data_IF_664421450093
#
_entry.id   IF_664421450093
#
_cell.length_a   1.000
_cell.length_b   1.000
_cell.length_c   1.000
_cell.angle_alpha   90.00
_cell.angle_beta   90.00
_cell.angle_gamma   90.00
#
_symmetry.space_group_name_H-M   'P 1'
#
loop_
_entity.id
_entity.type
_entity.pdbx_description
1 polymer ?
#
# COMPACT_ATOMS: atom_id res chain seq x y z
N UNK A 1 -16.53 12.35 -17.69
CA UNK A 1 -15.48 11.85 -17.98
C UNK A 1 -14.31 12.63 -18.40
N UNK A 2 -14.24 13.97 -18.50
CA UNK A 2 -13.21 14.85 -19.27
C UNK A 2 -12.42 15.37 -18.34
N UNK A 3 -12.89 15.83 -17.27
CA UNK A 3 -12.16 16.64 -16.34
C UNK A 3 -10.52 15.67 -15.65
N UNK A 4 -11.09 14.62 -15.24
CA UNK A 4 -10.03 13.97 -14.90
C UNK A 4 -9.08 13.76 -15.97
N UNK A 5 -9.70 13.11 -17.46
CA UNK A 5 -8.78 12.66 -18.26
C UNK A 5 -7.59 13.98 -18.48
N UNK A 6 -8.26 15.44 -18.71
CA UNK A 6 -7.07 16.81 -18.68
C UNK A 6 -6.36 16.40 -17.82
N UNK A 7 -6.43 16.58 -16.42
CA UNK A 7 -6.06 16.80 -15.53
C UNK A 7 -4.66 15.40 -14.59
N UNK A 8 -5.31 14.51 -15.50
CA UNK A 8 -4.81 13.02 -14.79
C UNK A 8 -4.90 12.17 -15.92
N UNK A 9 -4.13 12.37 -17.31
CA UNK A 9 -4.33 11.39 -18.20
C UNK A 9 -3.82 9.70 -18.08
N UNK A 10 -2.79 9.58 -16.99
CA UNK A 10 -2.44 8.73 -16.40
C UNK A 10 -3.04 7.59 -16.04
N UNK A 11 -4.22 8.46 -15.31
CA UNK A 11 -5.06 6.94 -14.91
C UNK A 11 -6.27 6.62 -16.09
N UNK A 12 -6.65 7.33 -16.76
CA UNK A 12 -7.54 6.99 -18.14
C UNK A 12 -7.34 5.39 -18.52
N UNK A 13 -6.25 5.20 -18.94
CA UNK A 13 -5.89 3.50 -19.23
C UNK A 13 -6.63 2.48 -17.58
N UNK A 14 -6.86 3.28 -16.61
CA UNK A 14 -7.11 1.77 -15.64
C UNK A 14 -8.71 2.01 -15.84
N UNK A 15 -9.37 2.88 -16.59
CA UNK A 15 -10.90 3.11 -16.33
C UNK A 15 -11.14 1.89 -17.40
N UNK A 16 -12.29 0.89 -17.20
CA UNK A 16 -13.09 -0.51 -18.10
C UNK A 16 -11.72 -0.93 -18.06
N UNK A 17 -10.47 -1.49 -17.27
CA UNK A 17 -9.42 -2.10 -17.38
C UNK A 17 -9.78 -3.88 -16.82
N UNK A 18 -10.08 -4.30 -17.22
CA UNK A 18 -10.30 -5.80 -17.21
C UNK A 18 -9.13 -6.51 -16.70
N UNK A 19 -9.31 -7.14 -15.50
CA UNK A 19 -8.17 -7.91 -15.04
C UNK A 19 -7.88 -9.38 -15.14
N UNK A 20 -8.85 -9.41 -15.30
CA UNK A 20 -8.87 -11.43 -15.84
C UNK A 20 -8.00 -11.72 -14.36
N UNK A 21 -9.00 -11.73 -13.68
CA UNK A 21 -7.86 -12.12 -12.60
C UNK A 21 -9.01 -12.92 -11.41
N UNK A 22 -9.44 -13.55 -11.10
CA UNK A 22 -10.03 -14.09 -10.23
C UNK A 22 -10.37 -13.64 -8.88
N UNK A 23 -9.21 -12.77 -8.56
CA UNK A 23 -8.60 -12.34 -6.99
C UNK A 23 -9.69 -10.67 -7.28
N UNK A 24 -9.80 -10.29 -8.40
CA UNK A 24 -11.00 -9.11 -8.53
C UNK A 24 -11.95 -9.09 -9.30
N UNK A 25 -12.40 -8.76 -8.20
CA UNK A 25 -14.46 -8.54 -8.78
C UNK A 25 -14.81 -7.02 -9.80
N UNK A 26 -13.66 -6.55 -9.93
CA UNK A 26 -13.77 -4.62 -10.30
C UNK A 26 -12.89 -4.76 -11.52
N UNK A 27 -13.13 -3.83 -12.33
CA UNK A 27 -11.86 -3.13 -13.71
C UNK A 27 -10.67 -2.54 -12.47
N UNK A 28 -9.41 -2.25 -13.03
CA UNK A 28 -8.51 -1.55 -12.11
C UNK A 28 -9.17 -0.16 -11.47
N UNK A 29 -9.73 0.54 -12.51
CA UNK A 29 -10.54 1.88 -11.55
C UNK A 29 -11.24 1.96 -10.96
N UNK A 30 -12.45 1.22 -10.97
CA UNK A 30 -13.24 0.56 -9.72
C UNK A 30 -12.96 0.21 -8.87
N UNK A 31 -12.06 -0.76 -8.87
CA UNK A 31 -10.88 -1.84 -7.68
C UNK A 31 -10.42 0.00 -6.91
N UNK A 32 -9.52 0.86 -7.50
CA UNK A 32 -9.19 1.78 -6.98
C UNK A 32 -10.19 2.70 -6.36
N UNK A 33 -11.33 3.45 -7.20
CA UNK A 33 -12.01 4.19 -6.52
C UNK A 33 -12.03 3.50 -5.05
N UNK A 34 -12.60 2.10 -5.14
CA UNK A 34 -13.37 1.71 -3.85
C UNK A 34 -12.13 1.72 -2.99
N UNK A 35 -10.93 0.80 -2.50
CA UNK A 35 -9.97 1.15 -2.18
C UNK A 35 -9.51 2.30 -1.57
N UNK A 36 -9.61 3.47 -2.37
CA UNK A 36 -9.26 5.03 -1.60
C UNK A 36 -10.31 5.50 -0.27
N UNK A 37 -11.36 4.80 -0.61
CA UNK A 37 -12.69 5.16 0.30
C UNK A 37 -12.54 4.05 1.52
N UNK A 38 -11.63 3.06 2.15
CA UNK A 38 -10.98 2.22 2.62
C UNK A 38 -9.90 2.55 3.21
N UNK A 39 -8.84 4.04 2.86
CA UNK A 39 -8.05 4.63 3.95
C UNK A 39 -8.40 5.35 4.62
N UNK A 40 -7.56 5.85 5.63
CA UNK A 40 -7.93 7.05 6.54
C UNK A 40 -8.53 7.82 5.65
N UNK A 41 -8.74 9.13 6.13
CA UNK A 41 -8.80 10.47 5.18
C UNK A 41 -7.93 11.31 5.15
N UNK A 42 -6.61 10.82 5.08
CA UNK A 42 -5.44 11.51 5.33
C UNK A 42 -5.18 11.85 3.49
N UNK A 43 -4.63 12.69 3.10
CA UNK A 43 -4.50 12.69 1.92
C UNK A 43 -2.89 12.23 1.29
N UNK A 44 -1.83 12.10 2.13
CA UNK A 44 -0.95 11.21 1.34
C UNK A 44 -1.26 9.78 1.29
N UNK A 45 -2.03 9.15 2.53
CA UNK A 45 -2.49 7.76 2.28
C UNK A 45 -3.74 7.67 1.03
N UNK A 46 -4.29 8.34 1.09
CA UNK A 46 -5.67 8.34 -0.27
C UNK A 46 -4.96 8.87 -1.88
N UNK A 47 -4.12 9.69 -1.72
CA UNK A 47 -3.00 9.95 -3.37
C UNK A 47 -2.05 8.35 -3.28
N UNK A 48 -1.87 7.56 -2.54
CA UNK A 48 -1.15 6.61 -2.32
C UNK A 48 -1.63 5.61 -3.11
N UNK A 49 -2.97 5.36 -2.31
CA UNK A 49 -3.96 4.39 -2.80
C UNK A 49 -4.42 4.58 -4.26
N UNK A 50 -4.83 6.21 -4.95
CA UNK A 50 -5.10 6.12 -5.79
C UNK A 50 -4.13 6.06 -7.29
N UNK A 51 -3.07 5.69 -6.65
CA UNK A 51 -1.80 5.60 -7.29
C UNK A 51 -1.17 4.18 -7.82
N UNK A 52 -1.42 3.45 -6.57
CA UNK A 52 -1.02 2.67 -6.39
C UNK A 52 -1.20 1.32 -7.24
N UNK A 53 -2.56 1.50 -8.28
CA UNK A 53 -2.06 0.11 -8.95
C UNK A 53 -2.49 0.78 -10.95
N UNK A 54 -1.69 2.00 -10.79
CA UNK A 54 -1.98 3.12 -12.10
C UNK A 54 -0.75 2.23 -13.15
N UNK A 55 -0.03 1.56 -12.96
CA UNK A 55 0.90 0.35 -13.99
C UNK A 55 0.37 -0.82 -14.15
N UNK A 56 -0.54 -1.14 -13.82
CA UNK A 56 -1.15 -2.55 -14.00
C UNK A 56 -1.13 -2.47 -15.38
N UNK A 57 -2.55 -1.84 -16.30
CA UNK A 57 -2.59 -1.39 -17.69
C UNK A 57 -1.26 -1.56 -19.03
N UNK A 58 -0.13 -0.95 -18.28
CA UNK A 58 1.15 -1.11 -19.06
C UNK A 58 2.18 -2.85 -18.94
N UNK A 59 1.68 -3.69 -17.62
CA UNK A 59 2.38 -4.67 -16.81
C UNK A 59 1.42 -6.01 -17.22
N UNK A 60 0.25 -5.97 -18.09
CA UNK A 60 -0.47 -6.96 -17.91
C UNK A 60 -0.27 -7.90 -19.29
N UNK A 61 0.02 -8.84 -18.69
CA UNK A 61 0.49 -10.06 -19.16
C UNK A 61 -0.94 -11.35 -19.13
N UNK A 62 -1.01 -11.73 -20.20
CA UNK A 62 -2.10 -13.48 -19.93
C UNK A 62 -1.47 -14.77 -20.03
N UNK A 63 -2.24 -15.60 -19.49
CA UNK A 63 -1.42 -17.07 -19.37
C UNK A 63 -1.90 -18.12 -20.36
N UNK A 64 -1.71 -18.91 -20.60
CA UNK A 64 -2.53 -19.87 -21.17
C UNK A 64 -3.79 -20.44 -20.83
N UNK A 65 -4.09 -19.89 -19.60
CA UNK A 65 -5.66 -20.16 -18.75
C UNK A 65 -6.45 -18.81 -19.32
N UNK A 66 -5.88 -18.04 -19.63
CA UNK A 66 -6.22 -16.64 -19.75
C UNK A 66 -6.21 -15.50 -18.63
N UNK A 67 -5.93 -16.19 -17.57
CA UNK A 67 -5.54 -15.64 -16.70
C UNK A 67 -4.58 -14.35 -16.38
N UNK A 68 -5.35 -12.78 -16.47
CA UNK A 68 -4.27 -11.80 -16.19
C UNK A 68 -3.11 -11.90 -15.00
N UNK A 69 -2.18 -11.20 -15.20
CA UNK A 69 -0.72 -11.03 -13.84
C UNK A 69 0.03 -10.07 -14.84
N UNK A 70 0.40 -9.13 -13.80
CA UNK A 70 0.86 -7.68 -13.42
C UNK A 70 1.89 -7.32 -13.13
N UNK A 71 2.73 -8.54 -13.29
CA UNK A 71 4.54 -8.33 -12.38
C UNK A 71 4.81 -7.16 -12.98
N UNK A 72 5.62 -6.60 -11.78
CA UNK A 72 6.23 -5.09 -12.18
C UNK A 72 5.35 -3.94 -11.95
N UNK A 73 4.21 -4.45 -12.04
CA UNK A 73 3.35 -3.09 -11.93
C UNK A 73 3.40 -2.15 -10.70
N UNK A 74 3.67 -2.52 -9.86
CA UNK A 74 4.56 -1.59 -8.77
C UNK A 74 5.97 -0.02 -9.29
N UNK A 75 6.52 -1.17 -9.61
CA UNK A 75 7.32 0.16 -10.33
C UNK A 75 6.97 1.03 -11.74
N UNK A 76 6.00 0.61 -12.14
CA UNK A 76 5.62 1.17 -13.54
C UNK A 76 4.31 2.15 -12.71
N UNK A 77 3.97 1.85 -11.83
CA UNK A 77 2.84 2.65 -10.65
C UNK A 77 3.69 3.70 -10.10
N UNK A 78 5.08 3.35 -9.69
CA UNK A 78 6.02 4.50 -9.04
C UNK A 78 6.52 5.75 -10.04
N UNK A 79 6.76 5.12 -11.35
CA UNK A 79 7.25 5.93 -12.50
C UNK A 79 6.07 6.72 -12.89
N UNK A 80 4.78 6.40 -13.26
CA UNK A 80 4.14 7.30 -13.49
C UNK A 80 3.46 8.24 -12.42
N UNK A 81 3.87 8.07 -11.08
CA UNK A 81 3.77 8.76 -9.62
C UNK A 81 4.77 9.78 -9.84
N UNK A 82 5.54 9.92 -10.11
CA UNK A 82 7.00 10.48 -9.96
C UNK A 82 6.83 11.65 -11.32
N UNK A 83 6.02 11.31 -12.00
CA UNK A 83 5.69 12.43 -13.35
C UNK A 83 4.65 13.20 -12.62
N UNK A 84 3.72 12.49 -12.28
CA UNK A 84 2.23 12.95 -11.59
C UNK A 84 1.96 14.34 -10.52
N UNK A 85 3.04 13.44 -9.88
CA UNK A 85 3.32 14.34 -8.42
C UNK A 85 3.90 15.82 -7.95
N UNK A 86 4.79 16.05 -8.78
CA UNK A 86 5.33 17.40 -9.25
C UNK A 86 4.12 18.60 -9.50
N UNK A 87 3.79 17.90 -10.69
CA UNK A 87 1.78 18.73 -10.85
C UNK A 87 1.16 18.88 -9.59
N UNK A 88 1.69 18.34 -8.84
CA UNK A 88 -0.14 18.43 -7.75
C UNK A 88 0.69 19.06 -6.46
N UNK A 89 2.09 19.96 -6.73
CA UNK A 89 2.72 20.78 -5.73
C UNK A 89 2.57 20.33 -4.12
N UNK A 90 2.81 18.64 -3.87
CA UNK A 90 2.72 18.41 -2.67
C UNK A 90 4.10 18.41 -1.96
N UNK A 91 4.52 18.60 -1.05
CA UNK A 91 5.32 18.50 0.05
C UNK A 91 6.41 17.65 -0.62
N UNK A 92 7.70 17.96 -0.68
CA UNK A 92 9.23 16.92 -0.86
C UNK A 92 8.65 15.64 0.27
N UNK A 93 8.44 15.99 1.59
CA UNK A 93 7.92 14.37 2.22
C UNK A 93 6.90 14.42 1.72
N UNK A 94 5.68 14.83 1.73
CA UNK A 94 4.76 14.15 1.07
C UNK A 94 5.39 13.15 0.18
N UNK A 95 5.58 14.34 -0.87
CA UNK A 95 6.11 13.20 -2.25
C UNK A 95 6.44 11.84 -1.78
N UNK A 96 7.94 12.11 -0.95
CA UNK A 96 8.64 10.78 -0.68
C UNK A 96 7.75 9.97 -0.29
N UNK A 97 7.25 9.95 0.83
CA UNK A 97 5.95 9.30 1.32
C UNK A 97 5.32 8.47 0.75
N UNK A 98 4.54 9.61 -0.29
CA UNK A 98 3.59 8.77 -1.72
C UNK A 98 4.56 7.55 -2.11
N UNK A 99 4.97 8.39 -2.66
CA UNK A 99 6.17 7.24 -3.85
C UNK A 99 6.82 5.78 -3.00
N UNK A 100 6.70 6.09 -1.95
CA UNK A 100 7.39 4.82 -0.74
C UNK A 100 6.21 3.87 -0.72
N UNK A 101 5.03 4.19 -0.64
CA UNK A 101 3.86 3.58 -0.23
C UNK A 101 3.26 2.62 -1.38
N UNK A 102 3.35 3.77 -2.51
CA UNK A 102 3.13 2.67 -4.10
C UNK A 102 4.08 1.92 -4.75
N UNK A 103 5.23 2.22 -4.18
CA UNK A 103 6.35 1.19 -4.33
C UNK A 103 6.21 -0.05 -3.77
N UNK A 104 5.79 0.16 -2.67
CA UNK A 104 5.92 -0.97 -1.50
C UNK A 104 4.44 -1.48 -1.07
N UNK A 105 3.60 -1.04 -2.04
CA UNK A 105 1.78 -1.38 -1.57
C UNK A 105 2.12 -3.30 -1.81
N UNK A 106 3.19 -3.76 -2.26
CA UNK A 106 2.21 -5.47 -2.41
C UNK A 106 3.45 -6.05 -1.48
N UNK A 107 4.97 -5.19 -0.98
CA UNK A 107 5.46 -6.44 -0.23
C UNK A 107 5.27 -6.49 0.82
N UNK A 108 5.29 -7.91 1.04
CA UNK A 108 4.86 -8.66 2.62
C UNK A 108 5.45 -7.98 3.89
N UNK A 109 4.72 -7.70 4.68
CA UNK A 109 5.57 -7.11 6.08
C UNK A 109 5.59 -7.77 7.20
N UNK A 110 5.05 -9.60 7.01
CA UNK A 110 5.59 -10.06 7.74
C UNK A 110 4.03 -10.95 8.48
N UNK A 111 4.27 -12.39 8.77
CA UNK A 111 2.54 -12.96 9.44
C UNK A 111 3.06 -13.74 10.42
N UNK A 112 4.29 -13.29 11.41
CA UNK A 112 5.05 -13.54 12.47
C UNK A 112 6.08 -12.62 13.16
N UNK A 113 6.29 -13.02 14.15
CA UNK A 113 7.05 -11.83 14.67
C UNK A 113 8.18 -11.45 14.51
N UNK A 114 8.77 -12.41 14.26
CA UNK A 114 10.44 -12.39 13.09
C UNK A 114 10.20 -11.60 11.98
N UNK A 115 9.28 -11.95 11.32
CA UNK A 115 9.21 -10.84 9.93
C UNK A 115 8.89 -9.59 10.40
N UNK A 116 7.93 -9.54 11.17
CA UNK A 116 7.33 -7.94 11.59
C UNK A 116 8.58 -7.09 12.35
N UNK A 117 9.42 -7.58 13.02
CA UNK A 117 10.52 -6.99 13.31
C UNK A 117 11.73 -6.97 12.32
N UNK A 118 11.90 -7.79 11.63
CA UNK A 118 12.62 -7.15 10.43
C UNK A 118 11.94 -6.26 9.49
N UNK A 119 10.82 -6.46 8.98
CA UNK A 119 10.04 -5.27 8.41
C UNK A 119 10.29 -3.94 9.06
N UNK A 120 9.80 -3.76 10.54
CA UNK A 120 10.16 -2.97 11.35
C UNK A 120 11.22 -2.06 11.85
N UNK A 121 12.15 -2.97 11.99
CA UNK A 121 13.88 -2.57 11.71
C UNK A 121 14.30 -1.77 10.74
N UNK A 122 13.70 -2.15 9.18
CA UNK A 122 14.24 -1.70 8.01
C UNK A 122 13.33 -0.53 7.77
N UNK A 123 12.01 0.14 7.97
CA UNK A 123 11.43 0.70 7.43
C UNK A 123 10.80 1.86 8.37
N UNK A 124 10.62 1.29 9.91
CA UNK A 124 10.00 2.26 10.77
C UNK A 124 8.78 1.89 10.88
N UNK A 125 8.25 2.13 12.14
CA UNK A 125 6.96 2.37 13.07
C UNK A 125 5.96 3.06 11.89
N UNK A 126 5.90 4.16 11.79
CA UNK A 126 4.97 4.93 11.06
C UNK A 126 5.09 4.60 9.36
N UNK A 127 6.27 4.02 8.66
CA UNK A 127 5.95 3.98 7.44
C UNK A 127 5.37 2.30 7.30
N UNK A 128 5.81 1.42 8.58
CA UNK A 128 5.41 0.22 8.70
C UNK A 128 3.15 0.60 8.70
N UNK A 129 2.47 1.21 9.62
CA UNK A 129 1.53 1.29 10.02
C UNK A 129 0.90 2.23 8.78
N UNK A 130 1.39 3.00 8.03
CA UNK A 130 1.10 3.50 6.50
C UNK A 130 0.80 2.64 5.52
N UNK A 131 1.83 1.13 5.21
CA UNK A 131 1.58 0.00 4.36
C UNK A 131 1.05 -0.53 4.71
N UNK A 132 0.73 -0.69 6.12
CA UNK A 132 -0.75 -2.32 6.67
C UNK A 132 -2.21 -1.24 6.06
N UNK A 133 -2.19 0.51 6.42
CA UNK A 133 -3.19 0.58 6.16
C UNK A 133 -3.61 0.63 4.65
N UNK A 134 -2.66 1.13 3.75
CA UNK A 134 -2.58 1.07 2.31
C UNK A 134 -3.49 -0.93 2.21
N UNK A 135 -2.41 -2.05 2.47
CA UNK A 135 -2.97 -3.18 1.96
C UNK A 135 -3.71 -3.38 2.57
N UNK A 136 -4.32 -2.76 4.28
CA UNK A 136 -6.36 -3.14 4.44
C UNK A 136 -7.16 -2.53 3.56
N UNK A 137 -6.62 -1.26 3.34
CA UNK A 137 -7.67 -0.56 1.78
C UNK A 137 -7.79 -1.41 0.96
N UNK A 138 -6.42 -1.69 0.13
CA UNK A 138 -6.45 -2.32 -1.23
C UNK A 138 -7.37 -3.63 -1.38
N UNK A 139 -7.16 -4.65 0.37
CA UNK A 139 -7.59 -5.72 -0.05
C UNK A 139 -9.57 -5.98 0.25
N UNK A 140 -9.74 -4.73 1.13
CA UNK A 140 -11.34 -4.59 1.20
C UNK A 140 -11.78 -3.96 0.02
N UNK A 141 -10.93 -3.20 -0.80
CA UNK A 141 -11.36 -2.54 -2.44
C UNK A 141 -11.29 -3.82 -3.39
N UNK A 142 -10.91 -4.93 -3.11
CA UNK A 142 -10.64 -6.21 -4.18
C UNK A 142 -11.96 -6.80 -4.22
N UNK A 143 -12.65 -6.86 -2.99
CA UNK A 143 -13.99 -7.41 -2.68
C UNK A 143 -13.71 -9.13 -2.50
N UNK A 144 -13.23 -9.52 -2.51
CA UNK A 144 -12.96 -11.36 -2.80
C UNK A 144 -12.17 -11.85 -1.56
N UNK A 145 -11.31 -11.10 -0.64
CA UNK A 145 -10.60 -11.77 0.14
C UNK A 145 -10.32 -11.35 1.22
N UNK A 146 -12.00 -11.88 2.06
CA UNK A 146 -12.05 -12.12 3.67
C UNK A 146 -10.63 -12.42 4.13
N UNK A 147 -10.39 -14.07 3.87
CA UNK A 147 -8.91 -13.95 4.75
C UNK A 147 -7.72 -13.79 4.86
N UNK A 148 -6.95 -12.55 3.43
CA UNK A 148 -6.47 -11.76 3.45
C UNK A 148 -6.56 -10.60 4.58
N UNK A 149 -7.67 -10.17 4.17
CA UNK A 149 -8.60 -8.79 5.23
C UNK A 149 -7.81 -9.55 6.49
N UNK A 150 -8.47 -10.36 7.14
CA UNK A 150 -8.15 -11.30 8.58
C UNK A 150 -6.76 -10.96 8.87
N UNK A 151 -5.74 -11.72 8.22
CA UNK A 151 -4.60 -11.46 8.58
C UNK A 151 -3.45 -10.53 8.40
N UNK A 152 -4.26 -9.73 7.50
CA UNK A 152 -3.72 -8.07 8.07
C UNK A 152 -4.17 -7.54 9.31
N UNK A 153 -5.45 -7.67 10.09
CA UNK A 153 -5.13 -7.65 11.28
C UNK A 153 -4.68 -8.51 12.51
N UNK A 154 -4.31 -9.37 12.08
CA UNK A 154 -3.68 -10.08 12.98
C UNK A 154 -1.92 -9.96 12.86
N UNK A 155 -1.57 -9.18 11.65
CA UNK A 155 -0.21 -8.13 11.03
C UNK A 155 0.20 -7.37 12.00
N UNK A 156 -1.29 -6.36 12.00
CA UNK A 156 -1.46 -5.53 13.17
C UNK A 156 -1.23 -5.77 14.57
N UNK A 157 -1.97 -6.84 15.35
CA UNK A 157 -1.82 -7.06 16.58
C UNK A 157 -0.34 -7.69 17.39
N UNK A 158 0.32 -8.31 15.99
CA UNK A 158 1.69 -8.44 16.14
C UNK A 158 2.56 -7.46 15.93
N UNK A 159 2.58 -6.24 15.04
CA UNK A 159 3.29 -5.23 15.52
C UNK A 159 3.06 -4.73 16.39
N UNK A 160 1.67 -4.54 17.49
CA UNK A 160 1.43 -3.94 18.45
C UNK A 160 2.02 -4.47 19.68
N UNK A 161 2.04 -6.00 19.34
CA UNK A 161 2.81 -6.70 20.39
C UNK A 161 4.39 -6.28 20.21
N UNK A 162 5.20 -6.42 19.20
CA UNK A 162 6.60 -6.07 18.88
C UNK A 162 6.58 -5.15 19.80
N UNK A 163 5.94 -3.86 19.71
CA UNK A 163 6.60 -2.68 19.80
C UNK A 163 5.93 -2.74 21.50
N UNK A 164 4.93 -3.07 21.70
CA UNK A 164 4.50 -2.97 23.26
C UNK A 164 6.18 -3.44 24.24
N UNK A 165 6.47 -4.85 23.59
CA UNK A 165 8.08 -5.46 24.00
C UNK A 165 9.07 -4.78 24.10
N UNK A 166 9.59 -3.95 23.14
CA UNK A 166 10.27 -2.71 22.82
C UNK A 166 10.74 -1.62 24.23
N UNK A 167 9.49 -1.54 24.08
CA UNK A 167 9.09 -0.47 25.05
C UNK A 167 9.36 -0.79 26.27
N UNK A 168 8.85 -2.22 26.97
CA UNK A 168 9.17 -3.26 28.33
C UNK A 168 10.90 -3.27 28.17
N UNK A 169 11.81 -3.12 27.13
CA UNK A 169 13.10 -3.28 27.23
C UNK A 169 13.60 -2.11 27.42
N UNK A 170 13.30 -0.90 27.13
CA UNK A 170 13.91 0.45 26.89
C UNK A 170 13.66 0.83 28.36
N UNK A 171 12.59 0.82 29.00
CA UNK A 171 12.29 0.80 30.62
C UNK A 171 12.85 0.63 31.35
N UNK A 172 13.16 -0.99 31.17
CA UNK A 172 14.02 -1.99 32.06
C UNK A 172 15.68 -1.43 32.26
N UNK A 173 16.04 -1.16 31.09
CA UNK A 173 17.28 -0.61 30.74
C UNK A 173 17.70 1.24 31.22
N UNK A 174 16.16 2.09 31.56
CA UNK A 174 16.61 2.93 31.95
C UNK A 174 16.63 3.13 33.79
N UNK A 175 15.92 1.56 34.29
CA UNK A 175 15.76 1.33 35.99
C UNK A 175 16.87 1.07 36.76
N UNK A 176 17.90 0.71 35.50
CA UNK A 176 19.24 0.26 36.00
C UNK A 176 20.15 1.18 35.96
N UNK A 177 20.12 2.65 35.54
CA UNK A 177 20.74 3.60 35.91
C UNK A 177 19.98 4.47 37.03
N UNK A 178 19.49 3.82 38.08
CA UNK A 178 18.96 4.96 39.25
C UNK A 178 19.48 4.09 40.77
N UNK A 179 20.77 3.25 40.82
CA UNK A 179 21.52 3.00 41.76
C UNK A 179 23.18 3.86 41.93
N UNK A 180 23.12 5.12 42.62
CA UNK A 180 23.88 5.86 43.45
C UNK A 180 23.35 6.57 44.50
#
# INVERSE_FOLDING_TARGET
PDVAGVFWPEILPMVGFDQRNGHHCYDVWEHTVRAVGQVPAEPVLRWAMLLHDSGKPACKTVDEQGIGHFRGHPKASLALSRELLPRLRFSSADTERILLLVERHDTPLGDNEKLVRRSLSRIGEARFRDLLAIKKGDAVGQGTSRDYVAQLFETEALLNRVLAQEQCFSLRQLAVNGTD
#
